data_IF_226637181298
#
_entry.id   IF_226637181298
#
_cell.length_a   1.000
_cell.length_b   1.000
_cell.length_c   1.000
_cell.angle_alpha   90.00
_cell.angle_beta   90.00
_cell.angle_gamma   90.00
#
_symmetry.space_group_name_H-M   'P 1'
#
loop_
_entity.id
_entity.type
_entity.pdbx_description
1 polymer ?
#
# COMPACT_ATOMS: atom_id res chain seq x y z
N UNK A 1 2.54 -21.20 19.54
CA UNK A 1 3.45 -21.92 17.75
C UNK A 1 3.49 -20.80 16.97
N UNK A 2 4.35 -20.25 16.26
CA UNK A 2 4.12 -19.58 15.16
C UNK A 2 3.64 -20.29 14.05
N UNK A 3 2.33 -19.80 13.36
CA UNK A 3 1.89 -20.88 12.36
C UNK A 3 2.26 -20.31 11.12
N UNK A 4 2.63 -20.41 9.48
CA UNK A 4 3.05 -20.30 8.58
C UNK A 4 1.99 -19.42 7.91
N UNK A 5 2.41 -18.56 7.46
CA UNK A 5 1.12 -17.88 6.33
C UNK A 5 1.03 -18.89 4.84
N UNK A 6 0.16 -19.50 5.00
CA UNK A 6 -0.10 -20.51 4.01
C UNK A 6 -1.00 -19.61 2.61
N UNK A 7 -1.74 -18.80 3.43
CA UNK A 7 -2.79 -17.88 2.77
C UNK A 7 -2.78 -16.57 3.04
N UNK A 8 -3.42 -15.54 2.12
CA UNK A 8 -3.16 -14.09 3.04
C UNK A 8 -4.70 -13.49 2.72
N UNK A 9 -5.67 -13.63 3.76
CA UNK A 9 -6.89 -13.21 3.58
C UNK A 9 -7.23 -11.69 4.38
N UNK A 10 -7.65 -10.92 2.76
CA UNK A 10 -7.56 -9.68 2.97
C UNK A 10 -9.56 -9.38 2.60
N UNK A 11 -9.89 -8.18 3.83
CA UNK A 11 -10.90 -7.07 2.87
C UNK A 11 -10.92 -6.73 1.60
N UNK A 12 -12.26 -6.78 0.85
CA UNK A 12 -12.14 -6.37 -0.46
C UNK A 12 -11.70 -4.90 -0.65
N UNK A 13 -11.98 -4.28 0.03
CA UNK A 13 -11.63 -3.23 0.04
C UNK A 13 -9.83 -2.55 0.76
N UNK A 14 -9.49 -3.74 0.92
CA UNK A 14 -7.70 -3.43 1.28
C UNK A 14 -6.74 -2.87 0.43
N UNK A 15 -6.00 -1.90 0.35
CA UNK A 15 -4.81 -1.39 -0.81
C UNK A 15 -4.32 -2.49 -1.43
N UNK A 16 -3.90 -3.58 -0.25
CA UNK A 16 -3.32 -4.54 -1.12
C UNK A 16 -3.85 -5.34 -1.81
N UNK A 17 -5.36 -5.81 -2.16
CA UNK A 17 -6.05 -6.44 -3.06
C UNK A 17 -5.59 -6.17 -4.44
N UNK A 18 -5.67 -4.95 -4.52
CA UNK A 18 -5.23 -4.45 -5.97
C UNK A 18 -3.91 -4.81 -6.44
N UNK A 19 -2.72 -4.67 -5.23
CA UNK A 19 -1.55 -5.05 -5.98
C UNK A 19 -1.71 -6.39 -6.06
N UNK A 20 -1.49 -7.14 -5.59
CA UNK A 20 -1.99 -8.61 -5.13
C UNK A 20 -3.12 -9.06 -6.34
N UNK A 21 -3.50 -8.24 -7.02
CA UNK A 21 -4.53 -9.50 -8.24
C UNK A 21 -3.96 -8.62 -9.27
N UNK A 22 -3.00 -7.67 -9.32
CA UNK A 22 -2.08 -6.98 -10.61
C UNK A 22 -1.12 -8.56 -10.57
N UNK A 23 -0.22 -8.63 -9.43
CA UNK A 23 0.62 -9.78 -9.32
C UNK A 23 0.51 -11.30 -9.51
N UNK A 24 -0.82 -11.24 -9.63
CA UNK A 24 -1.78 -12.99 -9.82
C UNK A 24 -1.80 -12.65 -11.79
N UNK A 25 -1.77 -11.41 -11.94
CA UNK A 25 -1.92 -11.26 -13.28
C UNK A 25 -0.82 -11.86 -14.54
N UNK A 26 -1.02 -12.68 -15.75
CA UNK A 26 -0.29 -12.85 -16.85
C UNK A 26 0.69 -11.88 -17.33
N UNK A 27 1.84 -12.22 -17.60
CA UNK A 27 2.12 -11.29 -18.40
C UNK A 27 1.82 -10.19 -19.75
N UNK A 28 1.45 -8.73 -19.78
CA UNK A 28 1.14 -8.35 -20.64
C UNK A 28 -0.30 -7.46 -19.92
N UNK A 29 -1.04 -8.79 -19.18
CA UNK A 29 -2.50 -8.62 -19.25
C UNK A 29 -2.90 -7.28 -18.02
N UNK A 30 -3.70 -6.18 -18.20
CA UNK A 30 -3.55 -5.55 -17.57
C UNK A 30 -5.51 -5.32 -17.14
N UNK A 31 -5.51 -5.06 -15.82
CA UNK A 31 -7.09 -4.60 -15.68
C UNK A 31 -7.14 -3.18 -16.57
N UNK A 32 -8.37 -3.07 -17.10
CA UNK A 32 -8.60 -1.46 -17.66
C UNK A 32 -9.75 -1.19 -16.93
N UNK A 33 -9.14 0.28 -15.91
CA UNK A 33 -9.48 0.85 -14.59
C UNK A 33 -10.75 1.78 -16.07
N UNK A 34 -10.33 2.01 -16.94
CA UNK A 34 -11.45 3.31 -17.94
C UNK A 34 -13.05 2.62 -17.94
N UNK A 35 -12.66 1.19 -18.48
CA UNK A 35 -13.91 0.05 -18.66
C UNK A 35 -15.39 0.38 -17.26
N UNK A 36 -15.60 1.29 -16.91
CA UNK A 36 -16.76 1.71 -16.18
C UNK A 36 -18.47 0.35 -16.16
N UNK A 37 -18.86 -0.72 -15.45
CA UNK A 37 -19.74 -1.30 -15.81
C UNK A 37 -20.97 -0.46 -15.51
N UNK A 38 -21.81 -0.81 -16.36
CA UNK A 38 -23.24 0.29 -16.37
C UNK A 38 -23.64 -0.47 -15.41
N UNK A 39 -24.61 0.38 -14.72
CA UNK A 39 -25.19 -0.74 -13.61
C UNK A 39 -26.85 -0.17 -13.53
N UNK A 40 -27.59 -1.01 -13.48
CA UNK A 40 -29.15 -1.01 -12.96
C UNK A 40 -29.72 0.54 -11.91
N UNK A 41 -30.37 1.29 -12.47
CA UNK A 41 -30.84 2.35 -11.50
C UNK A 41 -31.06 2.10 -10.24
N UNK A 42 -31.48 0.81 -9.94
CA UNK A 42 -32.09 0.45 -8.22
C UNK A 42 -30.67 -0.10 -7.63
N UNK A 43 -29.13 -0.13 -8.28
CA UNK A 43 -28.56 -0.53 -7.53
C UNK A 43 -27.84 0.62 -6.36
N UNK A 44 -27.07 0.59 -5.36
CA UNK A 44 -26.59 1.26 -4.47
C UNK A 44 -25.24 1.86 -4.89
N UNK A 45 -25.06 2.81 -4.55
CA UNK A 45 -23.27 3.37 -4.48
C UNK A 45 -22.19 2.61 -3.94
N UNK A 46 -22.36 1.89 -2.53
CA UNK A 46 -22.18 1.17 -1.74
C UNK A 46 -21.86 -0.27 -2.58
N UNK A 47 -22.78 -0.94 -3.28
CA UNK A 47 -23.03 -2.17 -4.24
C UNK A 47 -21.94 -1.95 -5.20
N UNK A 48 -21.87 -0.92 -6.14
CA UNK A 48 -21.29 -0.35 -7.02
C UNK A 48 -19.78 -0.56 -6.32
N UNK A 49 -19.29 0.20 -5.56
CA UNK A 49 -17.71 -0.03 -5.13
C UNK A 49 -17.21 -1.41 -4.66
N UNK A 50 -18.31 -1.71 -4.23
CA UNK A 50 -17.82 -3.14 -3.38
C UNK A 50 -17.67 -4.16 -5.30
N UNK A 51 -19.02 -4.57 -5.75
CA UNK A 51 -18.57 -4.52 -7.61
C UNK A 51 -17.27 -3.88 -8.28
N UNK A 52 -16.74 -3.08 -8.20
CA UNK A 52 -15.82 -2.51 -8.84
C UNK A 52 -14.70 -3.25 -8.38
N UNK A 53 -14.66 -3.34 -7.04
CA UNK A 53 -13.78 -3.96 -5.96
C UNK A 53 -13.28 -5.63 -6.66
N UNK A 54 -14.98 -6.66 -6.45
CA UNK A 54 -14.72 -7.39 -6.88
C UNK A 54 -14.40 -7.80 -8.12
N UNK A 55 -14.77 -6.90 -9.07
CA UNK A 55 -14.50 -7.15 -10.50
C UNK A 55 -13.07 -7.31 -11.31
N UNK A 56 -12.33 -6.79 -10.26
CA UNK A 56 -10.53 -6.54 -10.29
C UNK A 56 -10.48 -8.12 -9.66
N UNK A 57 -10.93 -8.32 -8.69
CA UNK A 57 -10.50 -10.04 -8.44
C UNK A 57 -10.85 -10.88 -9.29
N UNK A 58 -12.07 -10.70 -9.44
CA UNK A 58 -13.15 -11.80 -10.66
C UNK A 58 -12.17 -11.76 -12.22
N UNK A 59 -11.41 -10.61 -12.23
CA UNK A 59 -10.68 -10.52 -13.77
C UNK A 59 -8.97 -11.33 -13.30
N UNK A 60 -8.54 -11.04 -12.02
CA UNK A 60 -7.38 -12.20 -12.01
C UNK A 60 -7.32 -13.40 -11.97
N UNK A 61 -8.67 -13.75 -11.20
CA UNK A 61 -9.49 -15.29 -11.17
C UNK A 61 -8.74 -15.55 -12.72
N UNK A 62 -9.89 -14.93 -13.61
CA UNK A 62 -10.17 -15.84 -15.18
C UNK A 62 -8.82 -15.70 -15.75
N UNK A 63 -7.95 -14.62 -15.33
CA UNK A 63 -6.35 -14.32 -16.33
C UNK A 63 -6.01 -15.39 -15.64
N UNK A 64 -5.81 -15.75 -14.34
CA UNK A 64 -4.68 -16.83 -13.63
C UNK A 64 -4.98 -18.34 -13.71
N UNK A 65 -4.06 -18.54 -14.62
CA UNK A 65 -4.63 -20.52 -15.06
C UNK A 65 -4.77 -21.46 -13.85
N UNK A 66 -3.52 -20.90 -12.77
CA UNK A 66 -3.80 -21.79 -11.27
C UNK A 66 -4.87 -21.37 -10.50
N UNK A 67 -5.13 -20.08 -11.14
CA UNK A 67 -6.99 -19.66 -10.05
C UNK A 67 -8.51 -20.50 -10.41
N UNK A 68 -7.86 -20.43 -12.29
CA UNK A 68 -9.18 -21.36 -12.72
C UNK A 68 -9.36 -22.84 -12.78
N UNK A 69 -8.63 -23.25 -11.75
CA UNK A 69 -8.37 -24.67 -11.18
C UNK A 69 -9.60 -25.16 -10.32
N UNK A 70 -9.69 -23.72 -9.30
CA UNK A 70 -10.10 -23.69 -8.56
C UNK A 70 -11.51 -23.70 -8.33
N UNK A 71 -12.36 -22.33 -9.44
CA UNK A 71 -13.85 -22.32 -10.05
C UNK A 71 -14.37 -23.36 -10.60
N UNK A 72 -15.61 -23.28 -10.22
CA UNK A 72 -16.94 -24.18 -10.74
C UNK A 72 -17.36 -24.22 -12.20
N UNK A 73 -17.32 -24.80 -12.85
CA UNK A 73 -18.07 -25.14 -14.18
C UNK A 73 -19.13 -23.35 -14.26
N UNK A 74 -19.97 -23.84 -13.27
CA UNK A 74 -21.16 -22.59 -13.12
C UNK A 74 -20.60 -21.34 -13.21
N UNK A 75 -19.68 -21.43 -12.31
CA UNK A 75 -19.06 -19.75 -11.58
C UNK A 75 -18.16 -19.60 -13.21
N UNK A 76 -17.78 -20.30 -13.60
CA UNK A 76 -16.86 -19.97 -14.90
C UNK A 76 -17.82 -19.32 -15.83
N UNK A 77 -19.08 -19.94 -16.56
CA UNK A 77 -19.95 -19.54 -17.22
C UNK A 77 -20.65 -18.20 -16.40
N UNK A 78 -20.77 -18.21 -15.28
CA UNK A 78 -21.26 -16.80 -14.85
C UNK A 78 -20.15 -15.82 -14.85
N UNK A 79 -19.07 -15.99 -15.25
CA UNK A 79 -18.15 -14.58 -15.25
C UNK A 79 -18.35 -14.27 -17.14
N UNK A 80 -18.49 -15.48 -17.60
CA UNK A 80 -18.71 -15.45 -19.25
C UNK A 80 -19.92 -14.11 -19.22
N UNK A 81 -21.62 -14.49 -19.07
CA UNK A 81 -22.20 -14.03 -18.94
C UNK A 81 -22.40 -12.71 -18.39
N UNK A 82 -21.86 -12.52 -17.25
CA UNK A 82 -21.27 -11.37 -16.48
C UNK A 82 -20.40 -9.94 -17.56
N UNK A 83 -19.61 -11.11 -18.41
CA UNK A 83 -18.85 -10.16 -19.29
C UNK A 83 -19.41 -9.51 -20.49
N UNK A 84 -20.65 -10.02 -20.91
CA UNK A 84 -21.57 -9.68 -21.95
C UNK A 84 -23.03 -8.90 -21.57
N UNK A 85 -23.48 -8.97 -20.44
CA UNK A 85 -24.25 -8.15 -19.41
C UNK A 85 -24.09 -6.57 -19.87
N UNK A 86 -25.37 -6.03 -20.17
CA UNK A 86 -25.58 -4.51 -20.65
C UNK A 86 -25.63 -4.03 -19.32
N UNK A 87 -26.40 -4.38 -17.94
CA UNK A 87 -26.47 -3.48 -17.13
C UNK A 87 -26.30 -4.66 -15.89
N UNK A 88 -26.04 -4.25 -14.98
CA UNK A 88 -25.40 -5.16 -13.77
C UNK A 88 -26.15 -5.12 -12.88
N UNK A 89 -26.98 -6.17 -12.53
CA UNK A 89 -27.90 -6.83 -11.37
C UNK A 89 -27.58 -6.30 -9.94
N UNK A 90 -28.44 -6.09 -8.83
CA UNK A 90 -27.66 -6.88 -7.45
C UNK A 90 -27.94 -7.92 -7.48
N UNK A 91 -28.67 -8.93 -7.98
CA UNK A 91 -28.12 -10.54 -8.00
C UNK A 91 -27.06 -10.46 -8.78
N UNK A 92 -26.79 -9.90 -9.53
CA UNK A 92 -25.17 -10.30 -10.46
C UNK A 92 -23.75 -9.67 -9.61
N UNK A 93 -24.28 -8.95 -8.73
CA UNK A 93 -23.58 -7.98 -7.62
C UNK A 93 -23.04 -8.57 -6.31
N UNK A 94 -23.94 -9.69 -5.68
CA UNK A 94 -24.15 -10.70 -4.73
C UNK A 94 -23.64 -11.80 -4.95
N UNK A 95 -23.63 -12.63 -6.75
CA UNK A 95 -23.18 -13.51 -6.83
C UNK A 95 -22.02 -13.37 -6.80
N UNK A 96 -21.05 -12.24 -7.39
CA UNK A 96 -19.82 -11.79 -7.43
C UNK A 96 -18.99 -11.91 -6.42
N UNK A 97 -19.69 -11.21 -5.32
CA UNK A 97 -19.18 -11.50 -4.14
C UNK A 97 -18.71 -12.51 -3.77
N UNK A 98 -20.21 -12.92 -3.74
CA UNK A 98 -19.91 -14.73 -2.65
C UNK A 98 -18.70 -15.59 -3.74
N UNK A 99 -19.08 -15.67 -5.40
CA UNK A 99 -17.67 -16.08 -5.90
C UNK A 99 -16.49 -15.28 -5.65
N UNK A 100 -16.25 -14.41 -5.32
CA UNK A 100 -15.12 -13.68 -4.75
C UNK A 100 -14.35 -14.17 -3.42
N UNK A 101 -15.50 -14.62 -2.31
CA UNK A 101 -15.36 -14.72 -1.00
C UNK A 101 -15.01 -16.47 -0.84
N UNK A 102 -15.43 -17.13 -1.72
CA UNK A 102 -15.12 -18.56 -2.15
C UNK A 102 -14.24 -19.20 -2.59
N UNK A 103 -13.33 -18.05 -3.64
CA UNK A 103 -12.60 -18.30 -4.70
C UNK A 103 -11.35 -17.92 -3.77
N UNK A 104 -10.03 -18.36 -3.97
CA UNK A 104 -8.28 -18.20 -4.17
C UNK A 104 -7.84 -18.18 -5.29
N UNK A 105 -7.32 -16.70 -5.04
CA UNK A 105 -6.38 -15.95 -6.04
C UNK A 105 -5.02 -16.69 -6.01
N UNK A 106 -4.48 -17.23 -7.12
CA UNK A 106 -3.13 -17.67 -6.68
C UNK A 106 -2.19 -16.56 -6.72
N UNK A 107 -1.47 -15.99 -6.28
CA UNK A 107 -0.14 -14.87 -6.53
C UNK A 107 1.23 -15.71 -6.66
N UNK A 108 2.02 -15.46 -7.68
CA UNK A 108 3.54 -15.68 -7.98
C UNK A 108 4.11 -15.32 -6.29
N UNK A 109 5.35 -17.00 -5.91
CA UNK A 109 5.49 -16.09 -4.33
C UNK A 109 6.56 -15.27 -4.15
N UNK A 110 7.45 -15.24 -5.41
CA UNK A 110 8.43 -14.87 -5.52
C UNK A 110 8.45 -13.19 -5.82
N UNK A 111 6.99 -12.92 -6.75
CA UNK A 111 6.43 -11.45 -6.99
C UNK A 111 5.97 -11.30 -5.52
N UNK A 112 5.30 -11.68 -4.97
CA UNK A 112 5.03 -11.53 -3.46
C UNK A 112 5.66 -11.51 -2.52
N UNK A 113 6.77 -11.60 -2.65
CA UNK A 113 8.05 -11.51 -1.53
C UNK A 113 8.72 -10.58 -2.06
N UNK A 114 8.70 -10.26 -2.79
CA UNK A 114 9.66 -9.06 -3.54
C UNK A 114 8.98 -7.17 -3.29
N UNK A 115 7.47 -7.89 -3.40
CA UNK A 115 6.76 -6.62 -3.00
C UNK A 115 6.51 -6.57 -1.43
N UNK A 116 6.50 -7.50 -0.60
CA UNK A 116 6.37 -7.38 0.67
C UNK A 116 7.79 -6.90 1.23
N UNK A 117 8.94 -7.45 0.48
CA UNK A 117 10.40 -6.85 1.10
C UNK A 117 10.80 -5.11 0.56
N UNK A 118 10.05 -4.78 0.07
CA UNK A 118 9.88 -3.62 -0.58
C UNK A 118 9.50 -2.15 -0.64
N UNK A 119 8.05 -2.85 0.76
CA UNK A 119 6.85 -2.14 0.88
C UNK A 119 7.66 -0.73 1.31
N UNK A 120 8.50 -0.61 2.22
CA UNK A 120 9.06 0.37 2.95
C UNK A 120 9.96 1.45 1.88
N UNK A 121 10.79 0.76 1.11
CA UNK A 121 11.38 1.32 -0.04
C UNK A 121 10.58 2.18 -1.51
N UNK A 122 9.22 1.50 -1.39
CA UNK A 122 8.28 2.47 -2.37
C UNK A 122 7.76 3.05 -1.24
N UNK A 123 7.25 3.05 0.17
CA UNK A 123 6.54 4.02 0.49
C UNK A 123 7.31 5.34 1.19
N UNK A 124 8.26 5.14 1.71
CA UNK A 124 9.36 5.80 2.48
C UNK A 124 10.62 6.13 1.90
N UNK A 125 11.24 5.46 0.97
CA UNK A 125 12.28 5.38 0.52
C UNK A 125 13.64 4.27 1.03
N UNK A 126 12.99 3.90 2.26
CA UNK A 126 14.00 3.12 3.26
C UNK A 126 14.61 1.80 2.37
N UNK A 127 15.96 1.34 2.79
CA UNK A 127 16.45 -0.01 2.18
C UNK A 127 15.12 -0.96 2.36
N UNK A 128 15.03 -1.90 1.18
CA UNK A 128 14.48 -3.06 1.40
C UNK A 128 14.70 -4.36 2.32
N UNK A 129 14.11 -4.46 3.39
CA UNK A 129 14.17 -6.00 4.32
C UNK A 129 14.98 -6.95 3.79
N UNK A 130 15.79 -7.40 4.52
CA UNK A 130 16.32 -8.78 4.26
C UNK A 130 15.45 -10.30 4.20
N UNK A 131 16.10 -10.81 3.55
CA UNK A 131 14.84 -12.05 3.37
C UNK A 131 14.45 -12.52 5.00
N UNK A 132 15.30 -12.94 5.47
CA UNK A 132 15.09 -13.45 7.15
C UNK A 132 13.71 -12.90 7.49
N UNK A 133 13.71 -11.18 6.95
CA UNK A 133 12.36 -10.70 7.68
C UNK A 133 10.82 -11.62 7.55
N UNK A 134 11.16 -11.98 6.45
CA UNK A 134 9.89 -12.80 5.94
C UNK A 134 10.10 -14.22 6.42
N UNK A 135 11.11 -14.66 6.08
CA UNK A 135 11.07 -16.65 6.16
C UNK A 135 11.52 -16.94 7.19
N UNK A 136 12.17 -16.34 8.31
CA UNK A 136 12.31 -16.67 9.37
C UNK A 136 11.68 -16.85 10.54
N UNK A 137 11.50 -17.95 11.42
CA UNK A 137 10.34 -18.06 12.71
C UNK A 137 10.48 -17.01 13.52
N UNK A 138 11.48 -16.13 13.66
CA UNK A 138 11.63 -15.02 15.03
C UNK A 138 11.18 -13.74 14.18
N UNK A 139 11.21 -13.56 12.83
CA UNK A 139 10.98 -12.49 12.13
C UNK A 139 9.13 -12.64 11.85
N UNK A 140 8.94 -12.11 10.41
CA UNK A 140 7.68 -11.13 9.97
C UNK A 140 7.27 -10.34 9.86
N UNK A 141 6.49 -10.05 9.22
CA UNK A 141 6.23 -8.89 8.64
C UNK A 141 4.75 -8.32 8.95
N UNK A 142 4.54 -6.81 9.66
CA UNK A 142 2.87 -6.76 10.17
C UNK A 142 1.83 -6.58 9.11
N UNK A 143 2.45 -6.16 7.85
CA UNK A 143 1.44 -6.06 6.79
C UNK A 143 0.73 -7.35 6.59
N UNK A 144 1.15 -8.97 6.90
CA UNK A 144 0.78 -9.98 6.74
C UNK A 144 0.10 -10.78 8.12
N UNK A 145 -0.12 -9.63 9.47
CA UNK A 145 -1.38 -9.60 10.09
C UNK A 145 -2.33 -9.54 9.48
N UNK A 146 -2.93 -10.52 9.08
CA UNK A 146 -4.81 -10.55 8.67
C UNK A 146 -5.33 -10.16 9.81
N UNK A 147 -6.49 -9.32 10.04
CA UNK A 147 -6.96 -8.88 10.53
C UNK A 147 -8.27 -9.97 10.29
N UNK A 148 -9.12 -10.33 11.64
CA UNK A 148 -10.09 -10.85 11.41
C UNK A 148 -11.36 -10.55 10.44
N UNK A 149 -11.19 -11.71 9.48
CA UNK A 149 -11.79 -11.24 7.80
C UNK A 149 -13.28 -11.01 7.39
N UNK A 150 -13.88 -9.89 7.18
CA UNK A 150 -14.94 -9.79 7.01
C UNK A 150 -15.81 -10.55 6.37
N UNK A 151 -17.36 -10.18 6.18
CA UNK A 151 -18.13 -11.12 5.15
C UNK A 151 -17.80 -10.98 4.18
N UNK A 152 -17.22 -9.61 3.28
CA UNK A 152 -16.50 -9.63 1.82
C UNK A 152 -15.39 -9.55 2.14
N UNK A 153 -14.50 -10.58 1.27
CA UNK A 153 -13.23 -10.85 1.34
C UNK A 153 -12.66 -11.37 0.35
N UNK A 154 -11.37 -11.52 0.01
CA UNK A 154 -10.81 -12.52 -0.69
C UNK A 154 -9.66 -13.28 -0.42
N UNK A 155 -9.12 -14.62 -0.55
CA UNK A 155 -8.45 -15.30 -0.25
C UNK A 155 -7.04 -15.36 -1.35
N UNK A 156 -5.84 -15.06 -0.60
CA UNK A 156 -4.47 -15.13 -1.83
C UNK A 156 -4.17 -16.19 -1.47
N UNK A 157 -3.23 -17.07 -2.28
CA UNK A 157 -2.65 -18.02 -2.04
C UNK A 157 -1.03 -17.97 -3.12
N UNK A 158 -0.25 -18.90 -1.86
CA UNK A 158 0.99 -18.34 -2.49
C UNK A 158 1.68 -19.94 -3.39
N UNK A 159 2.57 -19.56 -4.17
CA UNK A 159 2.89 -21.18 -4.83
C UNK A 159 4.31 -20.94 -3.49
N UNK A 160 4.17 -21.60 -2.75
CA UNK A 160 4.88 -22.00 -1.53
C UNK A 160 6.31 -23.13 -1.85
N UNK A 161 6.63 -23.25 -2.97
CA UNK A 161 7.69 -23.76 -3.26
C UNK A 161 8.94 -23.62 -3.74
N UNK A 162 10.03 -23.70 -3.55
CA UNK A 162 11.40 -23.53 -3.83
C UNK A 162 11.99 -24.17 -5.05
N UNK A 163 12.77 -23.30 -6.03
CA UNK A 163 13.34 -24.46 -6.91
C UNK A 163 13.56 -25.66 -6.61
N UNK A 164 13.65 -26.32 -5.90
CA UNK A 164 14.28 -27.46 -4.91
C UNK A 164 12.65 -28.17 -4.62
N UNK A 165 11.47 -27.62 -4.67
CA UNK A 165 10.55 -28.46 -4.21
C UNK A 165 10.07 -28.27 -2.61
N UNK A 166 11.06 -27.72 -1.84
CA UNK A 166 10.55 -27.20 -0.31
C UNK A 166 9.88 -26.36 -0.13
N UNK A 167 8.82 -26.69 0.59
CA UNK A 167 7.65 -25.46 0.88
C UNK A 167 8.72 -24.44 2.10
N UNK A 168 8.10 -23.36 1.49
CA UNK A 168 8.73 -21.74 1.70
C UNK A 168 7.99 -21.26 2.57
N UNK A 169 7.85 -20.87 3.93
CA UNK A 169 6.92 -20.24 4.56
C UNK A 169 7.32 -18.44 5.09
N UNK A 170 6.36 -17.75 4.77
CA UNK A 170 6.03 -16.39 5.16
C UNK A 170 5.65 -16.33 6.97
N UNK A 171 6.06 -15.57 7.41
CA UNK A 171 5.39 -14.97 8.68
C UNK A 171 4.53 -14.10 8.78
N UNK A 172 3.50 -14.32 9.29
CA UNK A 172 3.19 -12.64 9.81
C UNK A 172 3.26 -12.33 11.60
N UNK A 173 3.86 -10.79 11.51
CA UNK A 173 4.01 -10.39 13.04
C UNK A 173 3.44 -9.64 13.55
N UNK A 174 2.56 -9.80 14.77
CA UNK A 174 2.25 -8.30 15.11
C UNK A 174 3.17 -7.53 15.64
N UNK A 175 2.44 -6.45 14.61
CA UNK A 175 3.45 -4.64 15.50
C UNK A 175 3.59 -4.46 17.07
N UNK A 176 1.88 -5.08 17.57
CA UNK A 176 2.38 -4.68 19.07
C UNK A 176 3.48 -5.54 19.72
N UNK A 177 4.37 -6.55 19.21
CA UNK A 177 5.41 -7.28 19.51
C UNK A 177 6.84 -6.46 19.51
N UNK A 178 6.38 -5.36 18.58
CA UNK A 178 7.61 -4.30 18.09
C UNK A 178 7.31 -3.07 18.88
N UNK A 179 6.51 -2.69 19.43
CA UNK A 179 6.55 -1.37 20.16
C UNK A 179 7.62 -1.72 21.23
N UNK A 180 8.07 -0.39 21.66
CA UNK A 180 8.86 0.28 22.47
C UNK A 180 8.27 1.19 23.34
N UNK A 181 8.15 1.19 24.51
CA UNK A 181 8.02 2.73 25.40
C UNK A 181 9.20 3.53 25.46
N UNK A 182 9.15 4.61 24.73
CA UNK A 182 10.03 5.26 25.02
C UNK A 182 9.73 7.12 24.84
N UNK A 183 10.61 7.88 24.65
CA UNK A 183 9.82 9.76 24.40
C UNK A 183 11.06 9.50 23.08
N UNK A 184 10.41 10.11 22.09
CA UNK A 184 10.97 10.73 21.25
C UNK A 184 10.83 11.98 20.98
N UNK A 185 11.86 13.18 21.03
CA UNK A 185 11.74 14.78 21.30
C UNK A 185 12.00 15.06 19.41
N UNK A 186 11.41 15.50 18.88
CA UNK A 186 10.84 16.10 17.87
C UNK A 186 10.89 17.65 17.83
N UNK A 187 12.05 18.29 17.16
CA UNK A 187 11.91 20.06 16.90
C UNK A 187 11.79 20.34 15.72
N UNK A 188 11.09 20.76 15.40
CA UNK A 188 10.51 21.71 14.47
C UNK A 188 11.48 23.01 13.89
N UNK A 189 12.27 23.01 13.87
CA UNK A 189 13.11 24.30 13.84
C UNK A 189 12.37 25.54 12.10
N UNK A 190 12.59 26.17 12.46
CA UNK A 190 12.59 27.05 11.10
C UNK A 190 13.45 27.09 9.63
N UNK A 191 14.36 26.42 9.57
CA UNK A 191 15.12 25.62 8.76
C UNK A 191 15.30 23.91 8.37
N UNK A 192 15.23 23.45 9.33
CA UNK A 192 15.42 21.92 9.54
C UNK A 192 14.91 21.33 10.90
N UNK A 193 14.57 20.36 11.16
CA UNK A 193 13.87 19.36 12.01
C UNK A 193 14.94 18.38 12.38
N UNK A 194 14.97 18.25 13.40
CA UNK A 194 15.89 17.34 13.97
C UNK A 194 15.08 16.17 15.32
N UNK A 195 14.96 14.95 15.29
CA UNK A 195 14.82 14.47 15.99
C UNK A 195 15.25 13.19 17.00
N UNK A 196 15.25 13.21 18.05
CA UNK A 196 16.13 12.58 19.26
C UNK A 196 15.38 11.09 19.91
N UNK A 197 15.62 10.28 20.13
CA UNK A 197 15.16 9.06 21.01
C UNK A 197 16.19 8.66 22.41
N UNK A 198 15.60 7.83 23.23
CA UNK A 198 16.14 7.37 24.56
C UNK A 198 16.35 6.19 24.07
N UNK A 199 17.69 5.13 23.75
CA UNK A 199 17.72 4.15 23.56
C UNK A 199 17.42 3.44 24.84
N UNK A 200 17.51 1.85 24.31
CA UNK A 200 17.44 1.12 25.81
C UNK A 200 18.75 1.39 27.18
N UNK A 201 20.06 1.92 26.57
CA UNK A 201 20.36 2.18 27.36
C UNK A 201 21.02 3.56 28.48
N UNK A 202 19.43 3.78 28.12
CA UNK A 202 19.43 4.98 28.45
C UNK A 202 20.09 6.37 27.95
N UNK A 203 20.48 6.05 26.98
CA UNK A 203 21.20 7.13 26.00
C UNK A 203 20.85 7.98 24.79
N UNK A 204 20.69 8.95 24.23
CA UNK A 204 19.95 9.93 23.94
C UNK A 204 20.30 9.96 22.33
N UNK A 205 20.18 9.62 21.38
CA UNK A 205 20.20 8.80 19.96
C UNK A 205 19.83 10.19 18.77
N UNK A 206 20.30 10.53 18.16
CA UNK A 206 19.88 11.55 16.99
C UNK A 206 19.31 10.64 15.90
N UNK A 207 17.95 11.06 15.16
CA UNK A 207 17.30 10.02 13.87
C UNK A 207 17.35 11.35 12.77
N UNK A 208 18.47 9.82 12.11
CA UNK A 208 18.53 10.85 10.24
C UNK A 208 16.53 10.39 9.72
N UNK A 209 16.57 11.40 9.11
CA UNK A 209 15.15 11.49 8.44
C UNK A 209 14.94 11.61 6.93
N UNK A 210 14.90 10.87 6.06
CA UNK A 210 14.96 11.02 4.73
C UNK A 210 16.17 10.99 3.94
N UNK A 211 17.13 11.52 4.76
CA UNK A 211 18.73 11.10 4.36
C UNK A 211 19.80 10.41 4.32
N UNK A 212 20.45 10.00 3.81
CA UNK A 212 21.20 8.69 3.11
C UNK A 212 21.80 8.43 4.68
N UNK A 213 21.50 7.36 5.40
CA UNK A 213 21.75 7.07 6.67
C UNK A 213 23.20 6.71 7.20
N UNK A 214 23.47 6.39 6.10
CA UNK A 214 24.78 6.21 6.02
C UNK A 214 25.88 6.71 5.99
N UNK A 215 25.57 8.25 5.51
CA UNK A 215 26.36 9.31 5.50
C UNK A 215 27.43 9.68 7.00
N UNK A 216 28.44 10.01 6.73
CA UNK A 216 29.03 9.82 8.34
C UNK A 216 29.06 11.84 8.61
N UNK A 217 28.86 12.42 7.66
CA UNK A 217 28.19 13.78 8.27
C UNK A 217 27.43 14.15 9.02
N UNK A 218 27.38 15.03 9.99
CA UNK A 218 26.37 15.43 11.11
C UNK A 218 25.37 15.92 10.70
N UNK A 219 24.98 16.81 9.69
CA UNK A 219 24.39 17.20 8.85
C UNK A 219 23.41 16.14 8.47
N UNK A 220 23.55 14.78 8.60
CA UNK A 220 22.64 13.97 8.22
C UNK A 220 21.32 13.92 9.36
N UNK A 221 21.45 14.16 10.49
CA UNK A 221 20.11 14.52 11.51
C UNK A 221 19.76 15.91 11.31
N UNK A 222 20.36 16.96 10.25
CA UNK A 222 19.41 18.00 9.92
C UNK A 222 18.55 17.78 8.92
N UNK A 223 17.52 17.98 9.35
CA UNK A 223 16.69 17.15 7.78
C UNK A 223 15.70 18.38 7.27
N UNK A 224 15.92 19.07 6.11
CA UNK A 224 15.61 20.38 5.52
C UNK A 224 13.64 20.16 6.29
N UNK A 225 13.11 21.46 6.97
CA UNK A 225 11.60 21.60 7.49
C UNK A 225 11.53 21.76 6.20
N UNK A 226 10.93 21.17 4.89
CA UNK A 226 10.50 21.24 3.11
C UNK A 226 9.88 20.20 3.01
N UNK A 227 8.43 20.20 2.30
CA UNK A 227 7.80 19.31 1.86
C UNK A 227 7.67 19.64 0.66
N UNK A 228 7.32 18.58 -0.37
CA UNK A 228 6.81 18.79 -1.98
C UNK A 228 6.00 18.02 -2.64
N UNK A 229 4.78 18.76 -2.95
CA UNK A 229 3.28 18.14 -3.01
C UNK A 229 3.96 17.62 -4.55
N UNK A 230 3.63 16.44 -5.22
CA UNK A 230 3.51 15.96 -6.77
C UNK A 230 2.43 15.53 -7.20
N UNK A 231 1.51 14.70 -6.10
CA UNK A 231 -0.01 13.85 -6.48
C UNK A 231 -0.66 13.99 -5.40
N UNK A 232 -0.99 15.11 -4.57
CA UNK A 232 -1.95 15.24 -3.21
C UNK A 232 -2.74 14.19 -3.40
N UNK A 233 -3.38 14.46 -4.64
CA UNK A 233 -4.81 13.87 -4.48
C UNK A 233 -4.86 12.11 -4.03
N UNK A 234 -3.79 11.70 -4.98
CA UNK A 234 -3.56 10.08 -4.84
C UNK A 234 -3.07 10.29 -3.27
N UNK A 235 -2.15 10.88 -2.99
CA UNK A 235 -1.73 10.34 -1.39
C UNK A 235 -2.71 10.65 -0.75
N UNK A 236 -3.75 11.60 -0.31
CA UNK A 236 -4.47 11.70 0.40
C UNK A 236 -5.51 10.89 0.01
N UNK A 237 -5.57 10.18 -1.38
CA UNK A 237 -6.56 8.61 -1.22
C UNK A 237 -6.24 7.28 -0.65
N UNK A 238 -4.68 7.40 -0.82
CA UNK A 238 -3.68 6.18 -0.40
C UNK A 238 -3.44 6.77 1.14
N UNK A 239 -3.45 7.50 1.86
CA UNK A 239 -3.17 7.81 3.30
C UNK A 239 -4.09 7.44 3.86
N UNK A 240 -5.68 7.90 3.55
CA UNK A 240 -7.08 7.60 4.46
C UNK A 240 -7.45 6.34 3.91
N UNK A 241 -6.74 5.62 2.93
CA UNK A 241 -6.89 4.07 2.87
C UNK A 241 -7.09 3.16 4.27
N UNK A 242 -6.03 3.30 4.96
CA UNK A 242 -5.96 2.33 6.58
C UNK A 242 -5.27 3.29 7.33
N UNK A 243 -5.54 2.76 8.62
CA UNK A 243 -5.47 3.89 10.10
C UNK A 243 -4.61 3.85 10.54
N UNK A 244 -3.35 2.98 9.68
CA UNK A 244 -2.05 2.40 10.45
C UNK A 244 -0.68 3.03 9.24
N UNK A 245 -1.33 2.02 8.90
CA UNK A 245 -0.04 1.93 7.63
C UNK A 245 -0.30 2.48 6.00
N UNK A 246 -0.18 3.72 5.34
CA UNK A 246 -0.74 3.47 4.09
C UNK A 246 -0.49 3.45 3.80
N UNK A 247 -0.43 2.59 1.82
CA UNK A 247 0.05 2.47 0.67
C UNK A 247 0.81 3.89 -0.24
N UNK A 248 0.93 4.75 0.52
CA UNK A 248 1.36 5.91 -0.39
C UNK A 248 2.85 5.39 -1.15
N UNK A 249 2.68 6.68 -2.11
CA UNK A 249 4.42 6.25 -3.41
C UNK A 249 5.36 7.22 -2.37
N UNK A 250 6.36 7.26 -2.04
CA UNK A 250 7.72 8.17 -1.96
C UNK A 250 7.45 9.65 -3.54
N UNK A 251 6.78 9.02 -4.34
CA UNK A 251 6.70 10.04 -5.50
C UNK A 251 5.51 11.07 -5.12
N UNK A 252 4.78 10.88 -4.50
CA UNK A 252 3.48 11.45 -4.50
C UNK A 252 3.59 12.82 -3.83
N UNK A 253 4.49 12.85 -2.51
CA UNK A 253 5.30 13.53 -1.50
C UNK A 253 6.28 13.40 -1.54
N UNK A 254 7.08 14.64 -1.82
CA UNK A 254 8.54 14.63 -1.36
C UNK A 254 8.67 15.69 0.29
N UNK A 255 9.94 14.80 0.94
CA UNK A 255 10.12 15.43 2.40
C UNK A 255 11.78 15.68 2.31
N UNK A 256 12.17 16.33 2.93
CA UNK A 256 13.51 17.07 3.31
C UNK A 256 14.10 17.32 2.37
N UNK A 257 15.72 16.46 2.87
CA UNK A 257 16.84 16.28 1.14
C UNK A 257 16.40 16.63 -0.06
N UNK A 258 15.30 15.53 -0.48
CA UNK A 258 14.81 15.35 -1.21
C UNK A 258 14.09 16.26 -1.91
N UNK A 259 13.06 16.72 -1.40
CA UNK A 259 12.27 17.82 -1.69
C UNK A 259 13.19 19.87 -1.91
N UNK A 260 14.09 19.58 -0.85
CA UNK A 260 15.18 20.70 -1.20
C UNK A 260 15.94 21.01 -1.96
N UNK A 261 16.36 19.19 -2.74
CA UNK A 261 16.78 18.92 -4.07
C UNK A 261 16.22 19.42 -5.00
N UNK A 262 14.79 19.11 -4.89
CA UNK A 262 13.88 19.36 -6.16
C UNK A 262 13.51 21.30 -6.69
N UNK A 263 13.71 21.38 -5.23
CA UNK A 263 13.47 23.14 -5.17
C UNK A 263 14.70 23.83 -5.90
N UNK A 264 15.51 23.48 -5.77
CA UNK A 264 16.93 24.46 -6.52
C UNK A 264 16.31 24.78 -8.07
N UNK A 265 15.90 25.88 -8.19
CA UNK A 265 16.23 26.18 -9.40
C UNK A 265 14.90 26.71 -10.13
N UNK A 266 13.51 25.87 -9.25
CA UNK A 266 12.09 26.15 -9.60
C UNK A 266 11.88 27.67 -9.42
N UNK A 267 10.93 27.96 -10.39
CA UNK A 267 10.63 29.14 -10.56
C UNK A 267 9.37 29.60 -10.71
N UNK A 268 8.36 30.80 -10.56
CA UNK A 268 7.54 30.99 -10.87
C UNK A 268 6.23 30.47 -10.05
N UNK A 269 4.77 29.85 -10.80
CA UNK A 269 4.33 29.05 -10.14
C UNK A 269 4.02 27.74 -9.81
N UNK A 270 5.85 27.22 -9.70
CA UNK A 270 5.79 25.70 -9.41
C UNK A 270 6.49 26.00 -8.07
N UNK A 271 7.03 26.86 -7.26
CA UNK A 271 7.45 27.31 -6.14
C UNK A 271 5.94 26.84 -5.39
N UNK A 272 4.77 26.95 -5.92
CA UNK A 272 4.17 26.85 -4.44
C UNK A 272 3.78 25.40 -4.85
N UNK A 273 4.67 24.39 -5.06
CA UNK A 273 4.51 22.74 -4.98
C UNK A 273 5.35 22.67 -3.34
N UNK A 274 6.10 23.98 -3.05
CA UNK A 274 7.06 23.61 -1.89
C UNK A 274 6.36 24.34 -0.89
N UNK A 275 6.44 23.51 0.32
CA UNK A 275 6.21 24.07 1.52
C UNK A 275 7.11 24.33 2.65
N UNK A 276 7.55 25.15 2.51
CA UNK A 276 8.87 25.20 3.93
C UNK A 276 8.73 25.98 5.45
N UNK A 277 7.34 26.22 5.66
CA UNK A 277 6.72 27.04 6.33
C UNK A 277 6.23 26.18 8.08
N UNK A 278 6.31 25.03 7.86
CA UNK A 278 5.88 24.05 8.47
C UNK A 278 5.59 24.11 10.55
N UNK A 279 6.45 25.07 10.75
CA UNK A 279 6.76 25.50 12.33
C UNK A 279 5.56 26.67 12.36
N UNK A 280 5.54 27.65 11.31
CA UNK A 280 4.33 28.69 11.38
C UNK A 280 3.29 28.55 11.24
N UNK A 281 3.06 27.69 10.46
CA UNK A 281 1.71 26.95 10.14
C UNK A 281 0.79 25.87 11.26
N UNK A 282 1.95 25.07 12.04
CA UNK A 282 0.95 24.58 12.70
C UNK A 282 1.01 25.46 14.20
N UNK A 283 1.55 26.36 14.03
CA UNK A 283 1.08 27.73 14.58
C UNK A 283 -0.07 28.50 14.49
N UNK A 284 -0.74 28.70 13.31
CA UNK A 284 -1.25 28.97 12.64
C UNK A 284 -2.70 28.49 12.35
N UNK A 285 -3.82 28.81 12.45
CA UNK A 285 -5.10 28.24 12.20
C UNK A 285 -5.23 28.71 10.75
N UNK A 286 -4.40 29.06 9.52
CA UNK A 286 -4.63 29.44 8.47
C UNK A 286 -4.66 28.27 7.33
N UNK A 287 -5.62 28.72 6.63
CA UNK A 287 -5.66 27.47 5.32
C UNK A 287 -4.84 27.94 4.41
N UNK A 288 -3.52 26.97 4.01
CA UNK A 288 -2.45 27.07 2.49
C UNK A 288 -3.26 25.96 1.99
N UNK A 289 -3.14 26.83 0.34
CA UNK A 289 -3.47 25.75 -0.97
C UNK A 289 -2.00 25.56 -1.53
N UNK A 290 -1.97 24.55 -1.68
CA UNK A 290 -0.53 23.74 -3.05
C UNK A 290 -1.17 23.98 -4.12
N UNK A 291 -0.06 23.58 -4.84
CA UNK A 291 -0.21 23.27 -6.35
C UNK A 291 0.51 21.82 -6.53
N UNK A 292 -0.01 21.27 -7.57
CA UNK A 292 0.49 19.89 -7.65
C UNK A 292 1.09 19.93 -8.67
N UNK A 293 2.23 18.61 -8.88
CA UNK A 293 3.04 18.95 -10.01
C UNK A 293 2.64 18.30 -10.60
N UNK A 294 1.68 17.70 -10.95
CA UNK A 294 0.84 16.84 -12.49
C UNK A 294 -0.55 17.90 -12.33
N UNK A 295 -1.00 18.40 -11.36
CA UNK A 295 -2.70 19.08 -11.68
C UNK A 295 -2.09 20.70 -11.12
N UNK A 296 -2.88 21.35 -11.32
CA UNK A 296 -3.07 22.48 -11.10
C UNK A 296 -3.48 23.14 -9.33
N UNK A 297 -3.29 25.04 -9.11
CA UNK A 297 -3.92 24.94 -7.97
C UNK A 297 -5.29 24.15 -7.83
N UNK A 298 -5.30 23.76 -6.52
CA UNK A 298 -7.24 23.28 -6.37
C UNK A 298 -6.86 24.22 -4.89
#
# INVERSE_FOLDING_TARGET
>A
MVKPLQSLRLPLGHPLVEKLCNLSLKDGVKFNEKSEPIFKEEVSEEDKIKFKQALRVLHAIKNNSASLRYLSENNQKFLEDLAQAKKITNEQIEKALEIVSDSDVDVDFEKFKNLILNVDNIVVGLKSYSQSQLLDLDGGHWDLEAPSAPKERVTFRFDNLDPNGKEMDFYARSSLKDLNKGVVAIDFGTKSTTASYMDKTGTYRLLSIGGNADDASPTKFENPTIVEFRHKEKFLKDYDALDHRPFTERNDIGVAHEAQKNAVGVKGNDLYRFFSKLKQWAGADEKQNFRDLEEGFL
#
